data_IF_663094259738
#
_entry.id   IF_663094259738
#
_cell.length_a   1.000
_cell.length_b   1.000
_cell.length_c   1.000
_cell.angle_alpha   90.00
_cell.angle_beta   90.00
_cell.angle_gamma   90.00
#
_symmetry.space_group_name_H-M   'P 1'
#
loop_
_entity.id
_entity.type
_entity.pdbx_description
1 polymer ?
#
# COMPACT_ATOMS: atom_id res chain seq x y z
N UNK A 1 19.15 -16.13 13.77
CA UNK A 1 19.08 -16.39 12.03
C UNK A 1 18.30 -16.19 11.46
N UNK A 2 18.72 -14.89 10.62
CA UNK A 2 16.97 -14.02 10.35
C UNK A 2 16.33 -14.80 8.71
N UNK A 3 15.40 -15.26 9.18
CA UNK A 3 14.48 -15.42 7.98
C UNK A 3 14.73 -14.33 6.71
N UNK A 4 15.27 -14.61 5.37
CA UNK A 4 15.56 -13.54 4.49
C UNK A 4 13.95 -14.32 3.81
N UNK A 5 13.10 -13.07 3.73
CA UNK A 5 11.76 -13.35 2.39
C UNK A 5 12.53 -13.45 1.49
N UNK A 6 11.67 -14.68 0.54
CA UNK A 6 12.02 -14.93 -0.55
C UNK A 6 12.08 -14.13 -1.47
N UNK A 7 11.37 -12.87 -1.52
CA UNK A 7 11.16 -11.57 -2.25
C UNK A 7 12.03 -11.05 -1.94
N UNK A 8 12.99 -11.08 -0.83
CA UNK A 8 14.52 -9.59 -0.46
C UNK A 8 15.08 -10.58 -1.34
N UNK A 9 14.81 -11.79 -1.55
CA UNK A 9 16.52 -12.91 -2.20
C UNK A 9 15.91 -12.94 -3.65
N UNK A 10 14.78 -12.31 -4.29
CA UNK A 10 14.65 -12.63 -5.60
C UNK A 10 15.07 -11.14 -5.82
N UNK A 11 14.30 -9.82 -5.35
CA UNK A 11 15.54 -8.15 -5.36
C UNK A 11 16.37 -8.09 -5.33
N UNK A 12 17.52 -8.84 -4.54
CA UNK A 12 18.98 -8.77 -4.08
C UNK A 12 19.22 -9.35 -5.56
N UNK A 13 18.60 -10.61 -6.17
CA UNK A 13 19.29 -11.48 -7.15
C UNK A 13 18.99 -10.31 -8.61
N UNK A 14 17.94 -10.02 -9.08
CA UNK A 14 17.68 -9.17 -9.57
C UNK A 14 18.41 -8.08 -10.04
N UNK A 15 18.37 -6.89 -9.09
CA UNK A 15 19.83 -6.00 -8.88
C UNK A 15 21.24 -6.31 -8.79
N UNK A 16 21.98 -7.49 -8.51
CA UNK A 16 22.83 -8.38 -8.85
C UNK A 16 23.03 -8.13 -9.86
N UNK A 17 21.83 -8.90 -10.78
CA UNK A 17 22.22 -9.54 -11.96
C UNK A 17 22.17 -8.84 -12.71
N UNK A 18 21.87 -7.40 -12.62
CA UNK A 18 21.76 -6.42 -14.10
C UNK A 18 22.97 -5.70 -13.34
N UNK A 19 22.81 -4.86 -12.36
CA UNK A 19 24.09 -3.72 -11.69
C UNK A 19 25.24 -4.32 -11.57
N UNK A 20 25.59 -5.79 -11.46
CA UNK A 20 26.70 -6.32 -10.78
C UNK A 20 27.46 -6.41 -12.36
N UNK A 21 27.17 -7.25 -13.03
CA UNK A 21 27.99 -7.24 -14.75
C UNK A 21 28.37 -5.84 -14.96
N UNK A 22 27.35 -4.91 -14.78
CA UNK A 22 27.26 -3.95 -16.12
C UNK A 22 28.11 -2.86 -15.21
N UNK A 23 28.51 -2.34 -13.77
CA UNK A 23 29.61 -1.74 -13.10
C UNK A 23 31.21 -2.68 -13.25
N UNK A 24 30.85 -3.81 -13.38
CA UNK A 24 31.68 -4.26 -13.17
C UNK A 24 32.81 -4.51 -14.77
N UNK A 25 32.04 -4.23 -15.99
CA UNK A 25 32.22 -3.81 -17.07
C UNK A 25 32.67 -2.83 -17.79
N UNK A 26 31.96 -1.88 -17.09
CA UNK A 26 32.15 -0.17 -17.25
C UNK A 26 33.29 -0.19 -16.27
N UNK A 27 33.75 -0.43 -15.28
CA UNK A 27 35.63 -0.26 -14.38
C UNK A 27 36.21 -1.59 -14.90
N UNK A 28 36.12 -1.81 -15.47
CA UNK A 28 36.91 -2.95 -15.92
C UNK A 28 37.54 -1.79 -17.33
N UNK A 29 36.85 -2.05 -18.34
CA UNK A 29 36.96 -0.82 -19.32
C UNK A 29 38.04 0.03 -18.83
N UNK A 30 37.30 1.04 -18.32
CA UNK A 30 37.76 1.83 -17.53
C UNK A 30 39.25 2.02 -17.09
N UNK A 31 40.00 0.67 -16.70
CA UNK A 31 41.00 0.78 -15.72
C UNK A 31 41.92 -0.28 -16.97
N UNK A 32 41.54 -0.41 -17.91
CA UNK A 32 41.99 -0.85 -19.17
C UNK A 32 42.55 0.15 -19.80
N UNK A 33 41.25 1.09 -20.39
CA UNK A 33 42.13 2.36 -20.96
C UNK A 33 43.11 3.20 -20.32
N UNK A 34 43.24 3.33 -18.83
CA UNK A 34 44.35 3.86 -17.94
C UNK A 34 45.54 2.95 -18.61
N UNK A 35 45.73 1.59 -18.36
CA UNK A 35 46.71 1.30 -18.76
C UNK A 35 47.23 0.87 -20.39
N UNK A 36 46.32 1.35 -21.20
CA UNK A 36 46.58 1.69 -22.77
C UNK A 36 47.47 2.72 -22.63
N UNK A 37 47.02 3.78 -21.78
CA UNK A 37 47.04 5.40 -22.05
C UNK A 37 48.50 5.44 -21.16
N UNK A 38 49.44 4.81 -20.75
CA UNK A 38 50.50 4.78 -19.76
C UNK A 38 50.35 5.21 -18.42
N UNK A 39 49.31 5.21 -17.91
CA UNK A 39 48.70 6.08 -16.92
C UNK A 39 48.69 5.63 -15.60
N UNK A 40 48.75 4.16 -15.43
CA UNK A 40 48.70 3.34 -14.37
C UNK A 40 49.98 1.88 -15.21
N UNK A 41 50.97 1.32 -14.17
CA UNK A 41 51.02 0.28 -14.43
C UNK A 41 50.75 -0.90 -14.32
N UNK A 42 51.24 -2.02 -14.73
CA UNK A 42 50.00 -3.49 -14.83
C UNK A 42 50.06 -4.04 -13.25
N UNK A 43 51.00 -4.21 -12.39
CA UNK A 43 50.21 -4.27 -11.02
C UNK A 43 49.50 -3.26 -10.46
N UNK A 44 49.44 -2.31 -10.78
CA UNK A 44 48.18 -1.39 -10.44
C UNK A 44 46.64 -1.97 -11.17
N UNK A 45 47.16 -2.39 -12.18
CA UNK A 45 45.98 -2.51 -12.70
C UNK A 45 45.28 -3.63 -12.27
N UNK A 46 46.16 -4.81 -11.81
CA UNK A 46 45.79 -6.05 -11.31
C UNK A 46 45.28 -5.81 -9.71
N UNK A 47 46.18 -4.86 -8.92
CA UNK A 47 45.04 -4.51 -7.82
C UNK A 47 43.55 -3.62 -7.41
N UNK A 48 43.67 -2.91 -8.75
CA UNK A 48 42.44 -2.18 -9.16
C UNK A 48 41.23 -3.33 -9.38
N UNK A 49 41.52 -4.52 -10.30
CA UNK A 49 40.81 -5.45 -10.68
C UNK A 49 40.13 -6.36 -9.32
N UNK A 50 41.11 -6.67 -8.78
CA UNK A 50 40.22 -7.01 -7.20
C UNK A 50 39.95 -6.40 -6.40
N UNK A 51 39.78 -5.32 -6.88
CA UNK A 51 39.22 -4.16 -6.12
C UNK A 51 38.02 -3.92 -6.71
N UNK A 52 37.63 -4.20 -7.54
CA UNK A 52 36.36 -3.71 -8.38
C UNK A 52 34.88 -4.91 -7.92
N UNK A 53 35.32 -6.36 -7.10
CA UNK A 53 34.61 -7.47 -6.44
C UNK A 53 34.15 -6.26 -5.13
N UNK A 54 34.93 -6.11 -4.23
CA UNK A 54 34.29 -5.46 -3.35
C UNK A 54 33.60 -4.21 -3.27
N UNK A 55 34.12 -3.20 -4.62
CA UNK A 55 33.55 -1.99 -4.91
C UNK A 55 32.16 -2.66 -5.64
N UNK A 56 31.80 -3.39 -6.22
CA UNK A 56 29.95 -3.88 -6.68
C UNK A 56 29.61 -4.27 -5.66
N UNK A 57 30.15 -5.22 -5.05
CA UNK A 57 29.36 -5.37 -3.81
C UNK A 57 28.69 -4.32 -3.08
N UNK A 58 29.74 -3.32 -2.66
CA UNK A 58 29.22 -1.75 -1.78
C UNK A 58 28.58 -1.44 -2.67
N UNK A 59 28.31 -1.31 -3.91
CA UNK A 59 27.53 -0.38 -5.10
C UNK A 59 25.83 -1.13 -4.86
N UNK A 60 26.30 -2.24 -4.76
CA UNK A 60 24.74 -2.81 -4.74
C UNK A 60 24.17 -2.79 -3.62
N UNK A 61 25.18 -3.06 -2.41
CA UNK A 61 24.71 -2.98 -0.86
C UNK A 61 23.85 -1.48 -0.67
N UNK A 62 24.96 -0.50 -1.24
CA UNK A 62 24.45 0.88 -1.26
C UNK A 62 22.99 1.59 -2.03
N UNK A 63 22.93 1.12 -3.20
CA UNK A 63 21.48 0.38 -3.97
C UNK A 63 20.18 -0.15 -3.32
N UNK A 64 20.81 -1.07 -2.60
CA UNK A 64 19.95 -2.02 -1.55
C UNK A 64 19.28 -1.02 -0.68
N UNK A 65 20.05 -0.44 0.02
CA UNK A 65 19.86 0.65 1.24
C UNK A 65 18.83 1.87 0.39
N UNK A 66 19.63 2.60 -0.81
CA UNK A 66 18.99 3.29 -1.28
C UNK A 66 17.32 3.35 -1.74
N UNK A 67 16.86 2.45 -2.20
CA UNK A 67 15.81 1.76 -2.47
C UNK A 67 14.90 1.85 -1.23
N UNK A 68 15.51 1.32 -0.21
CA UNK A 68 14.75 0.95 1.10
C UNK A 68 14.80 2.79 1.77
N UNK A 69 15.21 3.47 1.49
CA UNK A 69 15.51 4.95 1.93
C UNK A 69 14.93 6.14 1.28
N UNK A 70 14.98 5.72 -0.19
CA UNK A 70 14.17 6.85 -1.27
C UNK A 70 12.30 7.14 -0.98
N UNK A 71 11.79 5.76 -0.44
CA UNK A 71 10.52 6.18 -0.66
C UNK A 71 9.84 6.66 0.66
N UNK A 72 10.76 6.93 1.68
CA UNK A 72 10.35 7.34 2.92
C UNK A 72 10.97 9.33 2.57
N UNK A 73 11.76 9.58 1.76
CA UNK A 73 12.26 11.17 1.32
C UNK A 73 10.83 11.50 0.82
N UNK A 74 10.42 11.08 -0.91
CA UNK A 74 9.89 11.82 -1.72
C UNK A 74 8.32 11.61 -0.39
N UNK A 75 7.91 10.73 -0.11
CA UNK A 75 6.46 10.55 1.00
C UNK A 75 6.80 11.58 1.87
N UNK A 76 8.38 11.49 2.78
CA UNK A 76 8.13 12.58 3.67
C UNK A 76 8.01 14.32 3.33
N UNK A 77 8.79 14.16 2.27
CA UNK A 77 8.40 16.24 1.20
C UNK A 77 7.27 16.19 0.72
N UNK A 78 6.48 15.12 0.09
CA UNK A 78 4.75 15.16 -0.17
C UNK A 78 3.69 15.43 0.67
N UNK A 79 4.28 15.16 2.03
CA UNK A 79 3.15 14.98 3.02
C UNK A 79 3.70 15.67 4.59
N UNK A 80 4.36 16.44 4.07
CA UNK A 80 5.11 17.93 5.57
C UNK A 80 3.90 18.64 5.50
N UNK A 81 2.78 18.65 5.39
CA UNK A 81 1.54 19.33 5.61
C UNK A 81 0.31 18.46 6.63
N UNK A 82 1.09 17.60 7.30
CA UNK A 82 0.33 16.65 7.97
C UNK A 82 0.91 15.62 8.59
N UNK A 83 1.28 15.36 9.79
CA UNK A 83 1.59 14.34 10.46
C UNK A 83 0.69 13.33 10.52
N UNK A 84 0.26 12.49 9.19
CA UNK A 84 -0.25 11.13 8.58
C UNK A 84 0.43 10.29 9.19
N UNK A 85 0.72 9.43 10.23
CA UNK A 85 1.72 8.15 10.38
C UNK A 85 1.27 7.25 8.97
N UNK A 86 1.87 7.15 8.38
CA UNK A 86 2.29 6.51 7.32
C UNK A 86 1.13 5.27 7.62
N UNK A 87 0.38 4.84 6.52
CA UNK A 87 -0.84 4.03 6.79
C UNK A 87 -0.04 2.61 6.70
N UNK A 88 -0.18 1.89 7.81
CA UNK A 88 0.75 0.51 8.10
C UNK A 88 0.51 -0.39 6.90
N UNK A 89 2.25 -0.09 6.16
CA UNK A 89 2.61 -0.57 4.65
C UNK A 89 2.39 -1.97 4.76
N UNK A 90 1.33 -2.22 4.58
CA UNK A 90 1.13 -4.00 4.16
C UNK A 90 2.29 -4.52 2.53
N UNK A 91 3.65 -4.45 3.31
CA UNK A 91 4.16 -4.53 1.84
C UNK A 91 3.79 -5.77 1.07
N UNK A 92 3.46 -7.14 1.89
CA UNK A 92 2.97 -7.78 0.92
C UNK A 92 1.40 -7.83 0.58
N UNK A 93 0.69 -7.10 1.04
CA UNK A 93 -0.70 -6.61 0.52
C UNK A 93 -1.24 -5.54 -0.64
N UNK A 94 -0.22 -4.69 -0.34
CA UNK A 94 -0.07 -3.74 -1.44
C UNK A 94 0.70 -3.95 -3.04
N UNK A 95 1.62 -5.19 -2.97
CA UNK A 95 2.48 -6.34 -3.97
C UNK A 95 0.86 -6.58 -4.62
N UNK A 96 0.16 -7.61 -3.34
CA UNK A 96 -0.77 -8.83 -4.15
C UNK A 96 -1.76 -7.72 -4.81
N UNK A 97 -2.43 -6.81 -4.43
CA UNK A 97 -3.30 -5.98 -4.82
C UNK A 97 -2.88 -5.19 -5.92
N UNK A 98 -1.83 -4.66 -6.19
CA UNK A 98 -1.30 -4.60 -7.42
C UNK A 98 -0.96 -5.27 -8.44
N UNK A 99 -0.53 -6.52 -8.36
CA UNK A 99 -0.84 -7.91 -8.84
C UNK A 99 -2.08 -8.10 -9.21
N UNK A 100 -2.88 -7.87 -9.15
CA UNK A 100 -4.42 -8.17 -9.15
C UNK A 100 -4.98 -8.71 -8.56
N UNK A 101 -4.01 -9.76 -7.28
CA UNK A 101 -4.02 -10.63 -6.61
C UNK A 101 -5.10 -10.76 -5.56
N UNK A 102 -6.68 -10.27 -5.67
CA UNK A 102 -7.34 -9.28 -4.50
C UNK A 102 -8.02 -10.66 -3.88
N UNK A 103 -7.94 -12.09 -4.18
CA UNK A 103 -8.08 -13.11 -3.61
C UNK A 103 -7.10 -13.67 -2.53
N UNK A 104 -5.80 -13.54 -2.99
CA UNK A 104 -5.20 -13.83 -2.05
C UNK A 104 -4.99 -12.54 -0.76
N UNK A 105 -5.00 -11.29 -1.39
CA UNK A 105 -4.88 -10.42 -0.78
C UNK A 105 -5.80 -10.22 0.73
N UNK A 106 -7.55 -10.74 0.14
CA UNK A 106 -8.46 -10.36 0.97
C UNK A 106 -8.11 -11.78 2.06
N UNK A 107 -7.91 -12.96 1.60
CA UNK A 107 -7.23 -14.40 2.50
C UNK A 107 -5.84 -13.44 3.45
N UNK A 108 -5.16 -12.93 3.56
CA UNK A 108 -3.82 -12.08 3.83
C UNK A 108 -4.76 -11.14 5.44
N UNK A 109 -5.59 -10.31 4.82
CA UNK A 109 -6.15 -9.79 5.59
C UNK A 109 -6.97 -10.26 6.81
N UNK A 110 -7.90 -11.35 6.57
CA UNK A 110 -8.46 -12.17 7.07
C UNK A 110 -7.63 -12.97 8.17
N UNK A 111 -6.33 -13.16 7.81
CA UNK A 111 -5.34 -14.46 8.87
C UNK A 111 -4.95 -13.14 9.73
N UNK A 112 -4.33 -12.24 9.35
CA UNK A 112 -4.03 -10.78 9.71
C UNK A 112 -5.04 -10.34 11.12
N UNK A 113 -6.66 -9.99 10.90
CA UNK A 113 -7.60 -10.16 11.99
C UNK A 113 -7.36 -11.41 12.73
N UNK A 114 -7.33 -12.32 12.77
CA UNK A 114 -7.79 -13.52 13.23
C UNK A 114 -6.69 -13.11 14.49
N UNK A 115 -5.78 -12.81 14.17
CA UNK A 115 -4.01 -12.35 14.68
C UNK A 115 -4.63 -11.14 15.78
N UNK A 116 -5.06 -10.08 14.83
CA UNK A 116 -5.32 -8.40 15.80
C UNK A 116 -6.60 -8.08 15.14
N UNK A 117 -7.81 -8.77 15.77
CA UNK A 117 -8.96 -8.61 15.79
C UNK A 117 -9.51 -7.02 16.20
N UNK A 118 -8.54 -6.24 16.57
CA UNK A 118 -8.70 -4.89 16.91
C UNK A 118 -8.55 -3.53 16.05
N UNK A 119 -7.87 -3.93 14.66
CA UNK A 119 -7.05 -3.48 13.36
C UNK A 119 -8.76 -3.07 12.69
N UNK A 120 -9.06 -1.67 12.76
CA UNK A 120 -10.33 -1.03 12.20
C UNK A 120 -9.58 -1.02 10.63
N UNK A 121 -8.28 -0.48 10.69
CA UNK A 121 -7.61 -0.15 9.10
C UNK A 121 -7.66 -1.40 7.67
N UNK A 122 -7.23 -2.82 8.87
CA UNK A 122 -7.58 -4.13 7.67
C UNK A 122 -8.65 -4.65 7.62
N UNK A 123 -9.74 -4.22 8.27
CA UNK A 123 -11.13 -4.05 7.83
C UNK A 123 -11.52 -3.62 7.10
N UNK A 124 -11.21 -2.36 7.28
CA UNK A 124 -11.87 -1.45 5.77
C UNK A 124 -10.82 -2.12 4.63
N UNK A 125 -10.05 -2.26 4.35
CA UNK A 125 -9.32 -2.55 3.16
C UNK A 125 -9.62 -3.99 3.15
N UNK A 126 -9.95 -5.01 3.51
CA UNK A 126 -10.54 -6.25 3.25
C UNK A 126 -12.18 -5.81 2.65
N UNK A 127 -12.87 -5.03 3.49
CA UNK A 127 -14.59 -4.79 3.40
C UNK A 127 -14.30 -4.24 1.78
N UNK A 128 -13.36 -3.26 1.36
CA UNK A 128 -13.01 -2.57 -0.14
C UNK A 128 -13.20 -3.39 -1.01
N UNK A 129 -11.89 -4.59 -0.90
CA UNK A 129 -11.10 -5.74 -1.70
C UNK A 129 -12.81 -6.82 -1.76
N UNK A 130 -13.37 -7.05 -1.07
CA UNK A 130 -14.75 -7.75 -0.78
C UNK A 130 -15.84 -6.93 -2.18
N UNK A 131 -15.58 -5.45 -1.68
CA UNK A 131 -16.83 -4.57 -2.56
C UNK A 131 -16.23 -4.67 -3.99
N UNK A 132 -15.04 -4.64 -4.24
CA UNK A 132 -14.46 -3.90 -5.63
C UNK A 132 -14.05 -5.25 -6.74
N UNK A 133 -13.56 -6.16 -5.47
CA UNK A 133 -12.77 -7.19 -6.62
C UNK A 133 -13.25 -8.37 -6.40
N UNK A 134 -13.78 -8.84 -5.58
CA UNK A 134 -13.95 -10.14 -5.23
C UNK A 134 -16.05 -10.19 -5.58
N UNK A 135 -17.32 -9.15 -5.95
CA UNK A 135 -18.42 -9.10 -5.84
C UNK A 135 -18.94 -9.83 -4.73
N UNK A 136 -18.54 -9.71 -3.18
CA UNK A 136 -18.76 -10.27 -2.20
C UNK A 136 -19.63 -8.93 -1.84
N UNK A 137 -20.51 -8.17 -1.80
CA UNK A 137 -21.06 -7.51 -0.66
C UNK A 137 -21.82 -7.94 0.35
N UNK A 138 -21.81 -8.77 0.53
CA UNK A 138 -22.11 -9.34 1.87
C UNK A 138 -21.01 -9.74 3.14
N UNK A 139 -20.03 -9.99 2.44
CA UNK A 139 -18.37 -9.59 3.18
C UNK A 139 -18.65 -8.21 3.21
N UNK A 140 -18.32 -7.89 2.23
CA UNK A 140 -18.04 -5.97 2.35
C UNK A 140 -19.06 -5.42 3.42
N UNK A 141 -20.10 -5.63 3.44
CA UNK A 141 -21.00 -4.83 4.59
C UNK A 141 -20.37 -5.61 6.20
N UNK A 142 -20.26 -6.80 6.23
CA UNK A 142 -20.19 -7.35 7.55
C UNK A 142 -18.91 -6.40 7.72
N UNK A 143 -17.79 -6.27 7.35
CA UNK A 143 -16.28 -6.25 7.36
C UNK A 143 -16.09 -3.96 7.74
N UNK A 144 -17.14 -3.41 7.36
CA UNK A 144 -17.75 -2.07 7.55
C UNK A 144 -18.33 -1.81 8.63
N UNK A 145 -19.22 -2.99 8.86
CA UNK A 145 -20.03 -2.36 10.16
C UNK A 145 -19.31 -2.87 11.49
N UNK A 146 -18.21 -4.32 11.12
CA UNK A 146 -17.30 -4.56 12.44
C UNK A 146 -16.50 -3.46 12.55
N UNK A 147 -15.44 -2.50 11.48
CA UNK A 147 -15.15 -1.59 11.45
C UNK A 147 -15.67 -0.33 12.30
N UNK A 148 -16.79 0.27 12.25
CA UNK A 148 -17.78 0.81 12.41
C UNK A 148 -17.89 0.52 14.47
N UNK A 149 -17.85 -0.79 14.68
CA UNK A 149 -17.51 -0.94 16.24
C UNK A 149 -16.90 -0.88 16.26
N UNK A 150 -16.01 -1.20 16.31
CA UNK A 150 -14.18 -1.88 16.49
C UNK A 150 -13.49 -0.13 17.08
N UNK A 151 -14.03 0.90 15.88
CA UNK A 151 -13.10 2.45 16.08
C UNK A 151 -14.17 2.72 16.97
N UNK A 152 -13.05 3.82 17.87
CA UNK A 152 -13.12 5.00 18.70
C UNK A 152 -13.10 6.39 17.77
N UNK A 153 -12.49 6.62 17.31
CA UNK A 153 -12.29 7.20 16.47
C UNK A 153 -13.05 7.69 15.31
N UNK A 154 -13.50 9.11 15.23
CA UNK A 154 -14.89 10.10 15.13
C UNK A 154 -14.36 9.45 13.07
N UNK A 155 -12.97 9.35 12.66
CA UNK A 155 -12.82 9.55 11.52
C UNK A 155 -12.95 8.28 10.72
N UNK A 156 -12.38 7.21 11.34
CA UNK A 156 -12.86 6.02 10.80
C UNK A 156 -14.53 5.36 11.06
N UNK A 157 -14.70 6.30 11.88
CA UNK A 157 -16.43 5.67 11.57
C UNK A 157 -17.32 6.64 10.80
N UNK A 158 -16.75 7.70 10.34
CA UNK A 158 -16.83 8.37 8.93
C UNK A 158 -17.32 7.93 7.88
N UNK A 159 -15.74 6.94 7.69
CA UNK A 159 -15.19 6.29 6.48
C UNK A 159 -15.72 4.90 6.30
N UNK A 160 -16.20 4.17 7.23
CA UNK A 160 -16.80 3.22 7.76
C UNK A 160 -18.32 3.58 7.10
N UNK A 161 -18.84 4.42 7.42
CA UNK A 161 -20.58 5.02 7.63
C UNK A 161 -20.48 5.11 5.93
N UNK A 162 -19.79 6.09 5.35
CA UNK A 162 -19.78 6.43 3.61
C UNK A 162 -19.61 5.22 3.04
N UNK A 163 -19.17 4.17 3.27
CA UNK A 163 -19.18 3.22 2.60
C UNK A 163 -20.00 2.60 2.53
N UNK A 164 -20.81 2.44 3.45
CA UNK A 164 -21.36 1.49 3.76
C UNK A 164 -23.01 2.44 2.78
N UNK A 165 -23.07 3.73 3.00
CA UNK A 165 -23.84 4.25 2.33
C UNK A 165 -23.69 3.82 0.37
N UNK A 166 -22.20 4.05 0.55
CA UNK A 166 -21.90 3.78 -1.10
C UNK A 166 -22.14 2.27 -1.28
N UNK A 167 -22.22 1.14 -0.58
CA UNK A 167 -22.23 -0.01 -0.76
C UNK A 167 -23.98 -0.41 -1.09
N UNK A 168 -24.73 0.23 -0.14
CA UNK A 168 -26.19 0.14 0.16
C UNK A 168 -26.55 0.28 -1.28
N UNK A 169 -26.01 1.89 -1.78
CA UNK A 169 -26.43 2.35 -2.81
C UNK A 169 -26.06 2.02 -4.60
N UNK A 170 -24.96 1.03 -4.51
CA UNK A 170 -24.54 -0.11 -5.53
C UNK A 170 -25.65 -1.04 -5.32
N UNK A 171 -25.95 -1.76 -4.51
CA UNK A 171 -26.55 -3.00 -4.09
C UNK A 171 -28.18 -2.75 -4.39
N UNK A 172 -28.31 -1.21 -4.73
CA UNK A 172 -30.20 -1.30 -4.67
C UNK A 172 -30.66 -1.73 -3.50
N UNK A 173 -29.89 -2.04 -2.33
CA UNK A 173 -30.53 -1.83 -1.33
C UNK A 173 -30.97 -0.70 -0.19
N UNK A 174 -32.18 -0.38 -1.09
CA UNK A 174 -33.14 0.80 -0.41
C UNK A 174 -33.19 0.97 0.65
N UNK A 175 -33.61 0.26 1.21
CA UNK A 175 -33.96 -0.05 2.61
C UNK A 175 -33.02 0.26 3.90
N UNK A 176 -32.14 -0.58 3.31
CA UNK A 176 -30.33 -0.08 4.39
C UNK A 176 -30.01 0.95 4.23
N UNK A 177 -29.92 1.52 2.57
CA UNK A 177 -29.62 3.08 2.44
C UNK A 177 -30.24 3.78 3.25
N UNK A 178 -31.78 3.90 3.20
CA UNK A 178 -32.37 4.67 3.99
C UNK A 178 -32.17 4.72 5.36
N UNK A 179 -31.89 3.60 6.16
CA UNK A 179 -31.67 4.00 7.65
C UNK A 179 -30.52 4.36 7.70
N UNK A 180 -29.52 3.94 6.95
CA UNK A 180 -28.24 4.50 7.48
C UNK A 180 -27.94 6.10 6.88
N UNK A 181 -28.63 6.53 5.78
CA UNK A 181 -28.86 7.84 5.37
C UNK A 181 -29.10 8.50 6.62
N UNK A 182 -30.09 8.28 7.17
CA UNK A 182 -31.04 8.85 8.03
C UNK A 182 -29.90 9.12 9.25
N UNK A 183 -29.42 7.88 9.61
CA UNK A 183 -28.09 8.14 10.70
C UNK A 183 -27.11 9.08 10.70
N UNK A 184 -27.00 8.94 9.13
CA UNK A 184 -25.33 10.10 9.07
C UNK A 184 -25.89 11.24 9.21
N UNK A 185 -27.03 11.44 8.79
CA UNK A 185 -27.74 12.90 8.65
C UNK A 185 -27.79 13.19 10.35
N UNK A 186 -28.34 12.27 11.06
CA UNK A 186 -28.10 13.02 12.61
C UNK A 186 -27.27 13.04 12.99
N UNK A 187 -26.27 12.43 12.91
CA UNK A 187 -25.10 12.01 13.40
C UNK A 187 -24.01 13.15 12.88
N UNK A 188 -24.10 13.74 12.18
CA UNK A 188 -23.40 14.79 10.92
C UNK A 188 -24.18 16.45 10.70
N UNK A 189 -25.27 16.39 11.40
CA UNK A 189 -26.02 17.48 11.24
C UNK A 189 -25.80 19.02 11.27
N UNK A 190 -25.86 19.54 10.14
CA UNK A 190 -25.10 21.10 10.25
C UNK A 190 -23.59 21.07 9.43
N UNK A 191 -23.25 20.03 8.97
CA UNK A 191 -22.26 19.48 8.54
C UNK A 191 -22.34 19.54 6.58
N UNK A 192 -21.84 20.21 5.79
CA UNK A 192 -22.08 20.01 4.20
C UNK A 192 -22.42 18.18 3.92
N UNK A 193 -22.13 17.38 4.38
CA UNK A 193 -21.98 16.14 3.95
C UNK A 193 -23.25 15.56 4.95
N UNK A 194 -23.93 16.46 6.11
CA UNK A 194 -25.34 15.47 7.08
C UNK A 194 -25.92 16.21 5.96
N UNK A 195 -25.94 17.13 5.45
CA UNK A 195 -27.22 17.95 5.23
C UNK A 195 -27.55 17.25 3.48
N UNK A 196 -26.40 17.03 3.09
CA UNK A 196 -26.33 16.06 1.72
C UNK A 196 -27.42 15.02 1.89
N UNK A 197 -26.65 14.35 3.12
CA UNK A 197 -27.84 12.89 3.36
C UNK A 197 -28.78 13.10 3.42
N UNK A 198 -29.97 14.51 4.14
CA UNK A 198 -30.79 14.42 4.46
C UNK A 198 -31.90 14.78 3.21
N UNK A 199 -30.93 15.57 2.24
CA UNK A 199 -31.47 15.86 1.44
C UNK A 199 -32.03 14.69 0.05
N UNK A 200 -30.69 13.53 0.16
CA UNK A 200 -30.79 12.46 -0.77
C UNK A 200 -31.89 11.60 0.25
N UNK A 201 -32.06 11.19 1.30
CA UNK A 201 -33.05 10.60 2.28
C UNK A 201 -34.39 11.32 1.50
N UNK A 202 -34.52 12.69 1.65
CA UNK A 202 -35.97 13.06 1.23
C UNK A 202 -36.34 12.63 -0.07
N UNK A 203 -35.85 12.88 -1.32
CA UNK A 203 -36.07 12.09 -2.25
C UNK A 203 -36.18 10.72 -2.33
N UNK A 204 -35.21 9.94 -2.08
CA UNK A 204 -35.55 8.18 -2.31
C UNK A 204 -37.20 8.31 -0.74
N UNK A 205 -37.61 9.44 -0.33
CA UNK A 205 -38.89 8.86 0.79
C UNK A 205 -39.97 9.46 -0.05
N UNK A 206 -40.23 9.99 -1.20
CA UNK A 206 -40.38 10.92 -2.09
C UNK A 206 -41.17 9.84 -2.95
N UNK A 207 -39.94 9.67 -3.91
CA UNK A 207 -39.81 8.43 -5.11
C UNK A 207 -40.54 7.16 -4.40
N UNK A 208 -40.61 6.55 -2.86
CA UNK A 208 -41.31 5.44 -2.56
C UNK A 208 -42.86 5.87 -1.96
N UNK A 209 -43.29 6.94 -1.88
CA UNK A 209 -44.41 7.66 -1.96
C UNK A 209 -45.72 8.12 -3.12
N UNK A 210 -44.91 7.99 -4.36
CA UNK A 210 -45.16 8.45 -5.60
C UNK A 210 -45.66 6.94 -6.00
#
# INVERSE_FOLDING_TARGET
MRDSDPVDSLLLMRVGLYFGPACFILLTALWTKLLVEGAISTGVFVVLLVANVPITLAGVKLIYRSISGSATFLADTLTAAGNIPPPPSYPNQDVLIAQGKYAEAADYFRDHLRVDPADCDARLRLAELCERYLADPGGAEQQYLEARRGSADPRRQFAATNALIDLYRRTGRRDRLTVELARFAERYRGTPHGDAAARELKELKAEARG
#
